data_IF_490104449074
#
_entry.id   IF_490104449074
#
_cell.length_a   1.000
_cell.length_b   1.000
_cell.length_c   1.000
_cell.angle_alpha   90.00
_cell.angle_beta   90.00
_cell.angle_gamma   90.00
#
_symmetry.space_group_name_H-M   'P 1'
#
loop_
_entity.id
_entity.type
_entity.pdbx_description
1 polymer ?
#
# COMPACT_ATOMS: atom_id res chain seq x y z
N UNK A 1 -11.45 15.86 -0.88
CA UNK A 1 -11.78 15.03 0.00
C UNK A 1 -11.69 14.77 0.90
N UNK A 2 -12.02 14.77 2.62
CA UNK A 2 -11.68 14.54 3.52
C UNK A 2 -12.63 13.51 3.99
N UNK A 3 -12.25 12.26 4.23
CA UNK A 3 -13.27 10.99 4.76
C UNK A 3 -13.16 10.35 6.20
N UNK A 4 -11.80 10.28 6.76
CA UNK A 4 -11.61 9.72 8.19
C UNK A 4 -12.42 8.78 8.49
N UNK A 5 -12.05 7.38 7.91
CA UNK A 5 -12.67 6.44 8.80
C UNK A 5 -11.64 5.66 9.12
N UNK A 6 -12.12 5.30 10.14
CA UNK A 6 -11.06 4.82 11.25
C UNK A 6 -11.44 3.25 11.47
N UNK A 7 -10.82 2.25 11.29
CA UNK A 7 -10.84 0.81 11.72
C UNK A 7 -9.64 0.51 12.44
N UNK A 8 -10.03 -0.49 14.02
CA UNK A 8 -9.31 -0.95 15.01
C UNK A 8 -9.40 -2.06 14.71
N UNK A 9 -7.72 -3.04 14.98
CA UNK A 9 -7.95 -4.32 15.48
C UNK A 9 -6.64 -4.67 16.39
N UNK A 10 -6.66 -5.16 17.59
CA UNK A 10 -5.42 -5.79 18.55
C UNK A 10 -4.63 -4.36 18.29
N UNK A 11 -5.28 -3.58 19.07
CA UNK A 11 -3.68 -2.06 19.32
C UNK A 11 -3.74 -1.33 17.79
N UNK A 12 -3.72 -1.98 16.56
CA UNK A 12 -3.76 -1.35 15.27
C UNK A 12 -5.09 -0.70 15.03
N UNK A 13 -4.16 0.52 14.29
CA UNK A 13 -5.49 1.26 13.39
C UNK A 13 -5.28 1.82 11.71
N UNK A 14 -6.04 1.51 11.23
CA UNK A 14 -6.06 1.88 9.84
C UNK A 14 -7.12 3.56 9.80
N UNK A 15 -6.68 3.91 8.84
CA UNK A 15 -7.28 5.47 8.77
C UNK A 15 -7.39 5.64 7.07
N UNK A 16 -8.67 5.91 6.12
CA UNK A 16 -9.11 6.39 5.37
C UNK A 16 -9.00 7.65 5.28
N UNK A 17 -7.97 8.55 5.18
CA UNK A 17 -7.67 9.82 5.22
C UNK A 17 -8.52 10.45 4.31
N UNK A 18 -8.84 10.31 3.19
CA UNK A 18 -8.67 11.58 2.05
C UNK A 18 -8.92 10.52 0.85
N UNK A 19 -9.58 10.87 0.12
CA UNK A 19 -9.44 10.52 -2.00
C UNK A 19 -9.44 11.76 -2.32
N UNK A 20 -8.67 12.17 -3.23
CA UNK A 20 -8.66 13.25 -4.28
C UNK A 20 -8.69 12.76 -5.68
N UNK A 21 -9.40 13.45 -6.27
CA UNK A 21 -9.23 13.11 -7.91
C UNK A 21 -9.48 14.46 -9.16
N UNK A 22 -8.75 14.62 -9.84
CA UNK A 22 -8.52 15.65 -11.14
C UNK A 22 -9.49 14.63 -12.32
N UNK A 23 -10.03 13.62 -12.38
CA UNK A 23 -11.10 12.76 -13.52
C UNK A 23 -10.13 12.03 -13.88
N UNK A 24 -8.66 12.31 -14.27
CA UNK A 24 -8.29 11.16 -15.03
C UNK A 24 -6.80 10.85 -13.98
N UNK A 25 -6.63 10.47 -12.83
CA UNK A 25 -5.99 9.89 -11.94
C UNK A 25 -6.84 10.22 -10.27
N UNK A 26 -6.37 9.19 -9.46
CA UNK A 26 -7.12 9.31 -8.02
C UNK A 26 -5.91 9.21 -7.15
N UNK A 27 -5.61 9.87 -5.71
CA UNK A 27 -4.77 9.65 -4.71
C UNK A 27 -6.02 9.27 -3.49
N UNK A 28 -5.22 8.03 -2.83
CA UNK A 28 -6.01 7.57 -1.72
C UNK A 28 -5.26 7.52 -0.52
N UNK A 29 -5.31 8.24 0.27
CA UNK A 29 -4.44 8.45 1.40
C UNK A 29 -4.62 7.10 2.69
N UNK A 30 -4.14 6.34 2.96
CA UNK A 30 -4.00 5.24 4.38
C UNK A 30 -2.98 5.98 5.47
N UNK A 31 -3.35 5.93 6.76
CA UNK A 31 -2.65 6.11 7.50
C UNK A 31 -2.64 5.00 8.66
N UNK A 32 -1.80 4.19 8.93
CA UNK A 32 -1.05 2.91 9.67
C UNK A 32 -1.03 3.73 11.00
N UNK A 33 -1.24 2.98 11.98
CA UNK A 33 -1.12 3.35 13.36
C UNK A 33 -0.77 1.62 13.80
N UNK A 34 0.86 1.03 14.48
CA UNK A 34 0.94 0.38 15.48
C UNK A 34 0.75 0.73 16.91
N UNK A 35 0.47 -0.43 17.80
CA UNK A 35 0.79 -0.21 18.94
C UNK A 35 1.99 0.33 19.36
N UNK A 36 2.02 1.03 20.42
CA UNK A 36 3.52 1.98 21.16
C UNK A 36 4.44 1.04 21.21
N UNK A 37 6.00 1.58 20.39
CA UNK A 37 6.82 0.76 20.60
C UNK A 37 7.06 -0.22 19.44
N UNK A 38 6.25 -0.23 18.23
CA UNK A 38 6.28 -0.53 17.50
C UNK A 38 6.89 0.22 16.35
N UNK A 39 7.81 0.00 15.79
CA UNK A 39 8.85 0.49 14.86
C UNK A 39 8.40 0.22 13.27
N UNK A 40 7.45 0.96 12.50
CA UNK A 40 6.93 0.57 11.46
C UNK A 40 8.13 1.25 10.00
N UNK A 41 9.14 2.12 10.67
CA UNK A 41 9.85 2.63 10.10
C UNK A 41 10.65 1.84 8.80
N UNK A 42 11.33 2.17 7.56
CA UNK A 42 11.97 1.48 6.67
C UNK A 42 13.51 1.68 7.38
N UNK A 43 14.50 0.25 7.30
CA UNK A 43 15.56 0.10 7.40
C UNK A 43 16.55 -0.03 6.76
N UNK A 44 17.79 1.07 6.88
CA UNK A 44 18.54 1.02 5.58
C UNK A 44 19.98 0.96 6.22
N UNK A 45 20.75 0.31 4.86
CA UNK A 45 21.80 -0.42 5.38
C UNK A 45 23.28 1.03 5.18
N UNK A 46 23.98 1.23 5.81
CA UNK A 46 25.16 1.79 5.49
C UNK A 46 25.16 2.93 4.28
N UNK A 47 25.24 1.88 3.34
CA UNK A 47 25.37 1.98 1.94
C UNK A 47 24.48 2.48 1.41
N UNK A 48 22.69 2.78 1.99
CA UNK A 48 21.83 3.25 1.74
C UNK A 48 20.67 2.34 0.82
N UNK A 49 21.18 1.25 0.97
CA UNK A 49 20.26 -0.03 0.27
C UNK A 49 19.37 -0.29 1.28
N UNK A 50 18.37 -0.06 0.99
CA UNK A 50 17.03 -0.42 1.70
C UNK A 50 17.00 -2.20 2.15
N UNK A 51 16.68 -2.36 3.58
CA UNK A 51 17.18 -3.41 4.10
C UNK A 51 15.41 -4.21 4.54
N UNK A 52 14.77 -3.31 4.93
CA UNK A 52 13.42 -3.74 6.00
C UNK A 52 12.30 -2.48 5.36
N UNK A 53 11.43 -2.93 4.92
CA UNK A 53 10.33 -1.65 4.63
C UNK A 53 8.72 -2.66 5.06
N UNK A 54 8.09 -2.21 5.70
CA UNK A 54 6.49 -2.21 5.64
C UNK A 54 5.47 -2.41 4.02
N UNK A 55 5.09 -3.21 4.08
CA UNK A 55 3.76 -3.41 3.07
C UNK A 55 2.53 -3.55 3.42
N UNK A 56 1.58 -3.44 2.64
CA UNK A 56 0.16 -3.97 2.46
C UNK A 56 0.13 -5.06 1.43
N UNK A 57 -1.33 -5.99 2.43
CA UNK A 57 -1.81 -6.84 0.99
C UNK A 57 -3.07 -6.68 1.80
N UNK A 58 -3.68 -7.12 -0.05
CA UNK A 58 -5.28 -6.70 -0.13
C UNK A 58 -5.54 -8.64 -0.64
N UNK A 59 -7.00 -8.39 -0.80
CA UNK A 59 -7.55 -9.91 -1.37
C UNK A 59 -6.43 -9.93 -2.53
N UNK A 60 -6.26 -11.54 -3.01
CA UNK A 60 -5.99 -12.18 -4.06
C UNK A 60 -6.73 -11.80 -5.22
N UNK A 61 -5.68 -11.35 -6.11
CA UNK A 61 -5.95 -10.96 -7.47
C UNK A 61 -6.96 -9.60 -7.45
N UNK A 62 -6.46 -8.92 -6.56
CA UNK A 62 -7.54 -7.54 -6.61
C UNK A 62 -6.21 -6.60 -6.24
N UNK A 63 -5.89 -5.23 -6.59
CA UNK A 63 -5.80 -3.58 -6.07
C UNK A 63 -6.15 -3.78 -4.70
N UNK A 64 -5.13 -3.13 -3.59
CA UNK A 64 -6.08 -2.87 -2.19
C UNK A 64 -6.96 -1.93 -2.44
N UNK A 65 -7.03 -0.98 -3.79
CA UNK A 65 -7.95 0.32 -3.70
C UNK A 65 -8.80 -0.08 -4.98
N UNK A 66 -9.66 -0.22 -5.38
CA UNK A 66 -10.44 -0.88 -6.73
C UNK A 66 -11.74 0.47 -6.87
N UNK A 67 -12.50 0.25 -7.95
CA UNK A 67 -13.87 0.53 -8.01
C UNK A 67 -14.24 -1.43 -7.93
N UNK A 68 -15.66 -0.86 -6.98
CA UNK A 68 -16.56 -1.73 -7.25
C UNK A 68 -17.78 -2.10 -8.24
N UNK A 69 -16.99 -3.72 -8.80
CA UNK A 69 -17.61 -4.56 -10.01
C UNK A 69 -16.72 -4.34 -11.26
N UNK A 70 -15.69 -3.50 -11.04
CA UNK A 70 -14.70 -3.64 -11.93
C UNK A 70 -13.28 -3.19 -12.00
N UNK A 71 -13.13 -4.10 -11.04
CA UNK A 71 -11.52 -3.89 -10.72
C UNK A 71 -10.65 -4.22 -11.03
N UNK A 72 -10.82 -4.95 -12.38
CA UNK A 72 -9.71 -4.91 -13.80
C UNK A 72 -9.04 -3.53 -14.17
N UNK A 73 -10.07 -2.52 -14.39
CA UNK A 73 -10.16 -1.44 -14.86
C UNK A 73 -9.39 -0.53 -14.37
N UNK A 74 -8.39 -0.89 -13.73
CA UNK A 74 -7.70 0.40 -13.20
C UNK A 74 -6.65 -0.59 -12.15
N UNK A 75 -5.33 0.67 -12.45
CA UNK A 75 -3.56 0.40 -12.20
C UNK A 75 -3.51 0.81 -11.06
N UNK A 76 -2.77 0.38 -9.86
CA UNK A 76 -2.77 1.50 -8.80
C UNK A 76 -0.97 0.77 -8.20
N UNK A 77 -0.49 2.15 -7.63
CA UNK A 77 1.03 2.37 -7.29
C UNK A 77 0.78 2.51 -5.85
N UNK A 78 1.47 2.25 -4.56
CA UNK A 78 1.58 3.04 -3.74
C UNK A 78 3.16 3.39 -3.21
N UNK A 79 3.19 4.51 -2.79
CA UNK A 79 4.56 5.03 -1.64
C UNK A 79 4.37 5.33 -0.18
N UNK A 80 5.25 5.35 0.79
CA UNK A 80 5.08 5.48 1.72
C UNK A 80 5.63 6.92 2.14
N UNK A 81 4.88 7.43 2.73
CA UNK A 81 5.58 8.85 3.17
C UNK A 81 5.14 9.26 4.80
N UNK A 82 6.38 9.10 5.73
CA UNK A 82 6.42 9.13 7.53
C UNK A 82 6.11 11.12 7.72
N UNK A 83 5.12 11.56 6.99
CA UNK A 83 4.71 12.78 7.47
C UNK A 83 4.90 13.40 8.49
N UNK A 84 4.57 12.49 9.71
CA UNK A 84 4.57 12.94 11.18
C UNK A 84 5.48 12.52 12.59
N UNK A 85 7.04 11.82 11.81
CA UNK A 85 7.73 11.29 12.21
C UNK A 85 8.00 10.83 13.65
N UNK A 86 6.83 10.04 13.59
CA UNK A 86 6.60 8.87 14.84
C UNK A 86 6.95 7.60 14.22
N UNK A 87 7.70 6.54 14.83
CA UNK A 87 7.92 5.30 14.73
C UNK A 87 7.20 4.31 14.76
N UNK A 88 5.76 4.84 15.08
CA UNK A 88 5.02 3.40 14.80
C UNK A 88 3.78 3.77 13.86
N UNK A 89 3.49 5.08 13.41
CA UNK A 89 2.83 5.87 12.33
C UNK A 89 3.05 5.57 10.64
N UNK A 90 2.42 5.15 9.91
CA UNK A 90 3.26 4.99 8.61
C UNK A 90 1.75 5.55 7.51
N UNK A 91 2.12 6.26 6.72
CA UNK A 91 1.18 6.74 5.60
C UNK A 91 1.21 5.91 4.33
N UNK A 92 0.53 5.63 3.75
CA UNK A 92 0.50 5.00 2.63
C UNK A 92 -0.32 6.24 1.62
N UNK A 93 -0.05 6.38 0.07
CA UNK A 93 -0.17 7.86 -0.31
C UNK A 93 -0.27 5.85 -1.72
N UNK A 94 -1.81 6.10 -2.27
CA UNK A 94 -1.81 5.05 -3.40
C UNK A 94 -2.31 5.94 -4.37
N UNK A 95 -1.67 6.12 -5.60
CA UNK A 95 -2.15 6.94 -6.93
C UNK A 95 -3.36 5.50 -7.75
N UNK A 96 -3.95 5.86 -8.54
CA UNK A 96 -4.64 5.06 -8.92
C UNK A 96 -5.17 5.89 -10.31
N UNK A 97 -5.15 4.51 -11.21
CA UNK A 97 -4.92 5.25 -13.06
C UNK A 97 -6.24 4.55 -13.45
N UNK A 98 -7.00 4.63 -14.72
CA UNK A 98 -7.00 3.73 -15.14
C UNK A 98 -6.78 3.30 -16.32
N UNK A 99 -6.89 2.21 -16.84
CA UNK A 99 -6.46 1.08 -17.60
C UNK A 99 -6.84 1.31 -19.15
N UNK A 100 -5.94 2.02 -19.96
CA UNK A 100 -5.98 2.46 -21.03
C UNK A 100 -6.61 0.64 -21.87
N UNK A 101 -7.85 1.36 -22.57
CA UNK A 101 -8.29 0.23 -23.34
C UNK A 101 -10.16 1.19 -23.85
N UNK A 102 -10.44 0.46 -25.29
CA UNK A 102 -11.51 0.80 -25.80
C UNK A 102 -12.42 0.06 -24.32
N UNK A 103 -13.81 1.05 -24.43
CA UNK A 103 -14.85 0.89 -23.30
C UNK A 103 -14.74 0.32 -21.84
N UNK A 104 -13.24 1.04 -21.53
CA UNK A 104 -13.32 1.31 -20.16
C UNK A 104 -14.40 2.40 -19.42
N UNK A 105 -14.78 1.99 -18.46
CA UNK A 105 -15.44 2.84 -17.67
C UNK A 105 -15.35 4.08 -17.07
N UNK A 106 -15.57 5.39 -16.63
CA UNK A 106 -14.77 6.73 -16.11
C UNK A 106 -15.03 5.76 -14.38
N UNK A 107 -14.13 5.50 -13.67
CA UNK A 107 -13.89 5.04 -12.55
C UNK A 107 -13.97 6.07 -11.72
N UNK A 108 -13.63 7.37 -12.14
CA UNK A 108 -14.07 8.33 -11.36
C UNK A 108 -15.49 9.04 -11.38
N UNK A 109 -16.41 8.60 -11.73
CA UNK A 109 -17.86 8.83 -12.00
C UNK A 109 -18.16 9.21 -10.33
N UNK A 110 -18.59 10.31 -9.93
CA UNK A 110 -19.35 10.26 -8.47
C UNK A 110 -20.15 9.34 -7.87
N UNK A 111 -20.79 8.74 -8.84
CA UNK A 111 -21.68 7.35 -8.14
C UNK A 111 -20.87 6.20 -8.42
N UNK A 112 -19.91 5.96 -8.78
CA UNK A 112 -18.74 4.77 -8.49
C UNK A 112 -18.64 4.69 -7.52
N UNK A 113 -18.16 3.64 -6.26
CA UNK A 113 -18.63 2.90 -5.07
C UNK A 113 -16.98 2.42 -5.26
N UNK A 114 -16.15 2.86 -4.77
CA UNK A 114 -14.74 2.00 -4.60
C UNK A 114 -14.60 1.69 -3.08
N UNK A 115 -13.83 0.49 -3.29
CA UNK A 115 -13.14 -0.58 -1.91
C UNK A 115 -11.71 0.07 -2.05
N UNK A 116 -11.20 0.05 -0.23
CA UNK A 116 -10.35 -0.55 0.13
C UNK A 116 -9.85 -1.77 1.31
N UNK A 117 -8.99 -2.62 0.73
CA UNK A 117 -9.55 -3.89 1.21
C UNK A 117 -7.99 -4.25 1.52
N UNK A 118 -7.88 -4.38 2.99
CA UNK A 118 -6.45 -4.44 3.90
C UNK A 118 -7.00 -6.31 4.49
N UNK A 119 -5.74 -6.85 3.89
CA UNK A 119 -6.05 -8.52 4.53
C UNK A 119 -4.43 -8.66 5.79
N UNK A 120 -3.69 -7.71 5.53
CA UNK A 120 -2.51 -8.14 6.08
C UNK A 120 -1.65 -6.66 6.01
N UNK A 121 -0.63 -6.40 6.84
CA UNK A 121 0.29 -5.69 7.22
C UNK A 121 1.67 -6.38 7.58
N UNK A 122 2.07 -6.57 6.87
CA UNK A 122 3.87 -7.29 6.51
C UNK A 122 4.70 -6.08 6.40
N UNK A 123 5.99 -7.25 7.33
CA UNK A 123 7.04 -6.34 7.31
C UNK A 123 8.07 -7.45 6.20
N UNK A 124 8.71 -6.97 5.02
CA UNK A 124 9.66 -7.61 3.93
C UNK A 124 10.87 -7.21 4.24
N UNK A 125 11.62 -8.04 5.03
CA UNK A 125 13.25 -7.75 4.97
C UNK A 125 13.71 -8.59 3.92
N UNK A 126 14.86 -7.93 3.30
CA UNK A 126 16.30 -8.64 2.64
C UNK A 126 17.34 -8.68 3.09
N UNK A 127 17.64 -9.93 3.21
CA UNK A 127 19.05 -10.72 3.08
C UNK A 127 20.10 -9.85 2.28
N UNK A 128 20.37 -9.23 2.39
CA UNK A 128 21.32 -8.23 1.60
C UNK A 128 22.67 -8.79 1.40
N UNK A 129 23.39 -9.86 2.70
CA UNK A 129 24.39 -10.53 2.58
C UNK A 129 24.56 -11.74 1.24
N UNK A 130 23.18 -12.25 1.23
CA UNK A 130 22.50 -13.51 0.59
C UNK A 130 22.45 -12.74 -1.23
N UNK A 131 21.80 -11.39 -1.20
CA UNK A 131 21.84 -10.74 -2.08
C UNK A 131 23.06 -10.90 -2.89
N UNK A 132 23.86 -10.38 -2.14
CA UNK A 132 24.98 -9.78 -2.75
C UNK A 132 26.24 -11.16 -3.11
N UNK A 133 25.90 -12.42 -2.25
CA UNK A 133 26.62 -13.28 -2.75
C UNK A 133 26.25 -13.96 -4.01
N UNK A 134 24.92 -14.27 -3.90
CA UNK A 134 24.33 -14.43 -5.72
C UNK A 134 24.39 -13.39 -6.86
N UNK A 135 24.21 -12.32 -6.27
CA UNK A 135 24.04 -11.36 -7.40
C UNK A 135 26.02 -11.50 -8.09
N UNK A 136 27.10 -11.54 -7.03
CA UNK A 136 28.08 -11.85 -7.35
C UNK A 136 28.71 -13.33 -8.11
N UNK A 137 27.58 -14.27 -8.43
CA UNK A 137 27.98 -15.62 -8.85
C UNK A 137 26.87 -15.51 -10.07
N UNK A 138 25.73 -14.85 -10.71
CA UNK A 138 25.08 -15.23 -11.51
C UNK A 138 24.74 -13.42 -11.97
N UNK A 139 25.14 -12.78 -11.35
CA UNK A 139 25.22 -11.26 -12.21
C UNK A 139 24.55 -10.52 -11.80
N UNK A 140 23.83 -9.64 -12.78
CA UNK A 140 22.60 -8.60 -12.20
C UNK A 140 21.38 -9.20 -12.70
N UNK A 141 21.51 -10.11 -12.80
CA UNK A 141 20.30 -11.15 -13.19
C UNK A 141 19.50 -11.76 -11.50
N UNK A 142 19.60 -11.78 -10.31
CA UNK A 142 19.64 -11.89 -9.30
C UNK A 142 17.76 -11.60 -8.98
N UNK A 143 17.14 -12.61 -8.35
CA UNK A 143 15.72 -12.11 -8.02
C UNK A 143 15.89 -12.07 -6.61
N UNK A 144 15.20 -10.33 -6.44
CA UNK A 144 15.49 -10.39 -5.20
C UNK A 144 14.34 -10.92 -4.27
N UNK A 145 13.16 -10.82 -4.90
CA UNK A 145 12.06 -12.25 -3.96
C UNK A 145 12.62 -13.19 -3.76
N UNK A 146 13.83 -14.04 -3.88
CA UNK A 146 14.72 -15.11 -3.42
C UNK A 146 15.35 -15.02 -2.21
N UNK A 147 15.30 -13.77 -1.97
CA UNK A 147 16.37 -13.28 -0.83
C UNK A 147 15.48 -12.32 0.04
N UNK A 148 14.23 -12.17 0.17
CA UNK A 148 13.57 -11.61 1.21
C UNK A 148 12.34 -12.68 1.74
N UNK A 149 12.68 -11.94 3.36
CA UNK A 149 11.34 -12.60 4.32
C UNK A 149 10.75 -11.56 4.41
N UNK A 150 9.57 -12.59 4.66
CA UNK A 150 8.10 -12.04 4.93
C UNK A 150 7.47 -12.31 6.91
N UNK A 151 7.28 -11.63 7.49
CA UNK A 151 6.42 -11.45 8.73
C UNK A 151 5.48 -10.87 8.60
N UNK A 152 4.18 -11.23 8.95
CA UNK A 152 2.89 -10.65 9.22
C UNK A 152 3.12 -10.34 10.80
N UNK A 153 2.62 -8.44 10.64
CA UNK A 153 2.64 -7.86 11.65
C UNK A 153 1.13 -7.79 12.08
N UNK A 154 -0.09 -7.89 11.31
CA UNK A 154 -1.87 -8.23 11.95
C UNK A 154 -1.90 -8.80 10.76
N UNK A 155 -2.38 -9.91 10.41
CA UNK A 155 -3.58 -10.70 10.39
C UNK A 155 -4.99 -9.60 10.75
N UNK A 156 -5.56 -8.70 9.36
CA UNK A 156 -6.08 -7.99 9.36
C UNK A 156 -7.59 -8.13 8.33
N UNK A 157 -8.69 -7.73 8.86
CA UNK A 157 -10.11 -7.74 7.70
C UNK A 157 -10.92 -6.43 7.80
N UNK A 158 -9.69 -5.31 7.09
CA UNK A 158 -10.49 -3.87 7.17
C UNK A 158 -11.02 -3.84 6.00
N UNK A 159 -12.21 -2.92 5.34
CA UNK A 159 -12.76 -2.95 4.45
C UNK A 159 -13.44 -1.33 4.51
N UNK A 160 -13.08 -1.09 3.83
CA UNK A 160 -13.54 0.88 3.82
C UNK A 160 -14.24 1.20 2.07
N UNK A 161 -15.12 1.61 2.34
CA UNK A 161 -16.28 2.16 0.95
C UNK A 161 -15.96 3.86 0.70
N UNK A 162 -16.03 4.34 -0.44
CA UNK A 162 -15.74 5.62 -0.51
C UNK A 162 -16.36 5.76 -2.04
N UNK A 163 -16.49 7.42 -2.64
CA UNK A 163 -16.75 7.59 -3.49
C UNK A 163 -15.89 8.48 -4.00
N UNK A 164 -15.04 9.18 -5.33
CA UNK A 164 -14.52 10.04 -5.68
C UNK A 164 -15.41 11.57 -5.51
N UNK A 165 -15.22 12.12 -5.37
CA UNK A 165 -16.24 13.89 -5.70
C UNK A 165 -15.73 14.54 -6.42
N UNK A 166 -15.68 15.38 -7.39
CA UNK A 166 -15.26 16.43 -7.65
C UNK A 166 -15.46 17.57 -6.71
N UNK A 167 -14.28 17.99 -6.62
CA UNK A 167 -14.25 19.57 -5.57
C UNK A 167 -14.55 20.55 -6.99
#
# INVERSE_FOLDING_TARGET
QVLNQIQTQDGWSVELRSAITDGTKGLVILGVTAPEGTDLAPVYGEDGTLISRLDMVGEWDKPIVYPDGFEEDVITWFFMDDGDGKTNTENFVIEVQPKPGEGSRNPFDPNVEWKVVLTDVIRITTDVDLLKEISDELGQYCYEGSVNTTEVLLDADWEFTFSFRAE
#
